data_IF_443591670356
#
_entry.id   IF_443591670356
#
_cell.length_a   1.000
_cell.length_b   1.000
_cell.length_c   1.000
_cell.angle_alpha   90.00
_cell.angle_beta   90.00
_cell.angle_gamma   90.00
#
_symmetry.space_group_name_H-M   'P 1'
#
loop_
_entity.id
_entity.type
_entity.pdbx_description
1 polymer ?
#
# COMPACT_ATOMS: atom_id res chain seq x y z
N UNK A 1 -26.66 1.37 5.11
CA UNK A 1 -26.31 0.24 4.09
C UNK A 1 -24.98 0.14 3.84
N UNK A 2 -24.80 -1.44 3.49
CA UNK A 2 -24.08 -2.53 3.31
C UNK A 2 -23.60 -2.83 2.03
N UNK A 3 -22.27 -2.54 1.16
CA UNK A 3 -22.34 -3.10 -0.35
C UNK A 3 -21.12 -3.96 -0.30
N UNK A 4 -20.77 -5.02 -1.11
CA UNK A 4 -19.71 -5.67 -1.61
C UNK A 4 -19.80 -5.87 -2.78
N UNK A 5 -18.73 -6.11 -3.63
CA UNK A 5 -18.01 -6.59 -5.16
C UNK A 5 -17.41 -7.87 -5.48
N UNK A 6 -17.53 -8.79 -5.98
CA UNK A 6 -17.10 -9.71 -6.37
C UNK A 6 -17.72 -11.23 -6.97
N UNK A 7 -17.27 -11.74 -7.90
CA UNK A 7 -17.82 -12.65 -8.88
C UNK A 7 -17.92 -13.68 -7.61
N UNK A 8 -17.43 -14.28 -6.59
CA UNK A 8 -17.13 -15.41 -5.73
C UNK A 8 -18.22 -14.73 -4.46
N UNK A 9 -19.40 -15.31 -4.81
CA UNK A 9 -20.44 -15.71 -3.49
C UNK A 9 -20.25 -15.78 -2.56
N UNK A 10 -19.38 -16.90 -2.01
CA UNK A 10 -18.72 -17.34 -0.41
C UNK A 10 -18.64 -16.09 -0.17
N UNK A 11 -16.91 -15.44 -0.50
CA UNK A 11 -16.19 -14.79 -0.37
C UNK A 11 -16.96 -13.02 -0.10
N UNK A 12 -18.08 -12.78 -1.26
CA UNK A 12 -18.77 -11.70 -0.69
C UNK A 12 -19.91 -11.91 0.63
N UNK A 13 -20.59 -13.12 0.75
CA UNK A 13 -21.45 -13.35 2.04
C UNK A 13 -20.19 -12.92 3.39
N UNK A 14 -18.54 -13.18 3.56
CA UNK A 14 -18.27 -12.75 4.13
C UNK A 14 -17.81 -11.53 4.64
N UNK A 15 -17.81 -11.09 3.35
CA UNK A 15 -17.13 -9.81 3.33
C UNK A 15 -18.53 -8.69 4.02
N UNK A 16 -19.80 -9.27 3.49
CA UNK A 16 -21.04 -8.94 4.15
C UNK A 16 -21.35 -9.43 5.67
N UNK A 17 -20.96 -10.35 6.12
CA UNK A 17 -21.23 -10.26 7.37
C UNK A 17 -20.62 -9.59 8.01
N UNK A 18 -18.56 -9.38 7.85
CA UNK A 18 -17.81 -8.40 8.36
C UNK A 18 -18.23 -7.54 8.40
N UNK A 19 -18.89 -6.84 7.39
CA UNK A 19 -19.47 -5.14 7.58
C UNK A 19 -20.79 -5.41 8.31
N UNK A 20 -21.59 -6.22 8.83
CA UNK A 20 -22.56 -6.13 9.07
C UNK A 20 -21.97 -6.37 10.46
N UNK A 21 -21.06 -6.99 10.80
CA UNK A 21 -20.82 -7.08 12.32
C UNK A 21 -20.08 -5.47 13.14
N UNK A 22 -19.38 -4.88 11.60
CA UNK A 22 -18.37 -3.49 11.85
C UNK A 22 -19.67 -2.16 11.97
N UNK A 23 -21.06 -2.32 11.75
CA UNK A 23 -21.90 -1.58 11.80
C UNK A 23 -22.88 -1.88 13.05
N UNK A 24 -22.96 -3.10 13.23
CA UNK A 24 -23.58 -3.43 15.08
C UNK A 24 -22.76 -2.91 16.05
N UNK A 25 -21.28 -3.23 15.84
CA UNK A 25 -20.41 -2.27 16.90
C UNK A 25 -20.30 -0.64 16.79
N UNK A 26 -20.96 0.00 15.84
CA UNK A 26 -20.79 1.12 16.13
C UNK A 26 -22.44 1.47 16.34
N UNK A 27 -23.69 0.71 16.60
CA UNK A 27 -24.68 0.78 16.87
C UNK A 27 -25.73 1.34 15.53
N UNK A 28 -25.04 0.50 14.57
CA UNK A 28 -25.56 1.61 12.94
C UNK A 28 -26.57 0.15 13.00
N UNK A 29 -27.98 0.58 12.20
CA UNK A 29 -28.95 -0.40 11.86
C UNK A 29 -28.60 -0.61 10.16
N UNK A 30 -28.57 -1.76 9.68
CA UNK A 30 -28.41 -1.88 8.21
C UNK A 30 -29.95 -2.06 7.71
N UNK A 31 -30.02 -1.37 6.64
CA UNK A 31 -31.35 -0.86 5.90
C UNK A 31 -31.25 -1.67 5.08
N UNK A 32 -30.03 -1.88 4.21
CA UNK A 32 -30.11 -2.54 3.20
C UNK A 32 -28.76 -2.96 2.87
N UNK A 33 -28.54 -4.41 1.73
CA UNK A 33 -27.22 -5.00 1.41
C UNK A 33 -27.05 -5.00 0.01
N UNK A 34 -26.15 -4.62 -0.57
CA UNK A 34 -26.07 -4.72 -1.97
C UNK A 34 -24.66 -5.87 -2.50
N UNK A 35 -24.89 -6.80 -3.49
CA UNK A 35 -23.76 -7.84 -3.46
C UNK A 35 -24.09 -7.44 -5.08
N UNK A 36 -22.84 -6.75 -5.46
CA UNK A 36 -22.21 -6.70 -7.11
C UNK A 36 -21.25 -8.32 -7.57
N UNK A 37 -21.93 -9.29 -8.56
CA UNK A 37 -21.49 -10.15 -8.97
C UNK A 37 -20.43 -10.26 -9.92
N UNK A 38 -20.76 -8.33 -10.56
CA UNK A 38 -19.99 -8.14 -11.86
C UNK A 38 -18.34 -8.10 -11.48
N UNK A 39 -17.20 -8.29 -12.59
CA UNK A 39 -16.01 -8.32 -12.10
C UNK A 39 -15.70 -6.96 -11.97
N UNK A 40 -14.57 -6.31 -10.53
CA UNK A 40 -14.24 -5.58 -10.60
C UNK A 40 -13.57 -4.41 -11.61
N UNK A 41 -13.32 -5.05 -12.94
CA UNK A 41 -12.87 -4.60 -13.93
C UNK A 41 -13.98 -3.40 -14.86
N UNK A 42 -15.06 -3.88 -14.85
CA UNK A 42 -16.72 -3.23 -15.05
C UNK A 42 -16.59 -1.66 -13.71
N UNK A 43 -16.51 -0.78 -14.40
CA UNK A 43 -16.77 0.43 -13.51
C UNK A 43 -17.94 -0.12 -12.92
N UNK A 44 -17.84 0.63 -11.20
CA UNK A 44 -18.82 0.55 -10.33
C UNK A 44 -20.41 1.26 -10.32
N UNK A 45 -20.48 2.04 -11.20
CA UNK A 45 -21.63 3.06 -11.94
C UNK A 45 -22.52 2.63 -12.85
N UNK A 46 -21.63 0.65 -13.61
CA UNK A 46 -22.44 -0.02 -14.67
C UNK A 46 -22.66 -1.03 -13.72
N UNK A 47 -22.74 -1.72 -12.44
CA UNK A 47 -23.30 -2.44 -11.29
C UNK A 47 -24.29 -2.47 -11.03
N UNK A 48 -25.17 -3.36 -10.71
CA UNK A 48 -26.17 -3.08 -10.51
C UNK A 48 -26.71 -2.84 -9.23
N UNK A 49 -25.64 -3.84 -8.19
CA UNK A 49 -25.59 -3.35 -7.25
C UNK A 49 -24.80 -1.74 -6.37
N UNK A 50 -24.25 -1.42 -7.57
CA UNK A 50 -23.95 0.10 -6.91
C UNK A 50 -25.21 1.26 -7.43
N UNK A 51 -25.89 0.45 -8.53
CA UNK A 51 -27.16 1.39 -8.91
C UNK A 51 -27.95 1.60 -7.45
N UNK A 52 -27.81 0.39 -7.39
CA UNK A 52 -28.99 0.33 -5.68
C UNK A 52 -28.63 0.80 -4.66
N UNK A 53 -26.94 0.84 -4.32
CA UNK A 53 -26.37 1.97 -3.64
C UNK A 53 -26.92 3.14 -3.64
N UNK A 54 -26.78 3.87 -4.91
CA UNK A 54 -27.35 5.31 -5.43
C UNK A 54 -28.36 5.07 -5.63
N UNK A 55 -29.30 4.62 -5.68
CA UNK A 55 -30.08 4.72 -5.34
C UNK A 55 -31.26 5.20 -3.59
N UNK A 56 -30.32 3.99 -3.23
CA UNK A 56 -31.30 3.87 -1.78
C UNK A 56 -30.35 5.21 -1.19
N UNK A 57 -29.06 5.86 -1.03
CA UNK A 57 -28.63 7.45 -0.96
C UNK A 57 -29.38 8.54 -1.64
N UNK A 58 -29.58 8.20 -2.46
CA UNK A 58 -30.21 9.59 -2.91
C UNK A 58 -31.92 9.59 -2.72
N UNK A 59 -32.45 8.49 -2.76
CA UNK A 59 -33.76 8.32 -2.07
C UNK A 59 -33.71 8.95 -0.41
N UNK A 60 -32.56 8.86 -0.07
CA UNK A 60 -32.17 9.28 1.45
C UNK A 60 -32.62 8.17 2.78
N UNK A 61 -32.94 6.62 2.38
CA UNK A 61 -32.93 5.66 2.66
C UNK A 61 -32.44 4.84 3.53
N UNK A 62 -31.09 5.57 3.38
CA UNK A 62 -30.33 4.59 4.21
C UNK A 62 -29.03 6.51 4.42
N UNK A 63 -28.71 6.60 5.85
CA UNK A 63 -27.75 7.59 6.48
C UNK A 63 -26.16 7.32 5.70
N UNK A 64 -26.22 6.32 5.64
CA UNK A 64 -25.06 5.81 5.33
C UNK A 64 -24.20 4.50 4.68
N UNK A 65 -23.12 4.43 4.06
CA UNK A 65 -22.85 3.70 3.35
C UNK A 65 -21.25 3.20 3.71
N UNK A 66 -21.81 1.27 4.12
CA UNK A 66 -20.32 1.04 4.68
C UNK A 66 -19.74 0.39 3.47
N UNK A 67 -18.84 0.25 2.98
CA UNK A 67 -17.70 -0.83 1.99
C UNK A 67 -17.04 -1.27 2.67
N UNK A 68 -16.67 -2.22 1.80
CA UNK A 68 -15.26 -3.04 2.24
C UNK A 68 -13.44 -1.73 1.77
N UNK A 69 -13.12 -2.27 1.68
CA UNK A 69 -11.69 -1.56 1.23
C UNK A 69 -12.15 -0.95 -0.13
N UNK A 70 -11.60 0.47 -0.38
CA UNK A 70 -11.76 0.80 -1.59
C UNK A 70 -11.40 -0.27 -3.22
N UNK A 71 -9.91 -0.59 -2.88
CA UNK A 71 -9.56 -2.17 -3.37
C UNK A 71 -10.44 -3.16 -4.08
N UNK A 72 -11.14 -3.44 -3.20
CA UNK A 72 -12.19 -4.39 -2.78
C UNK A 72 -13.66 -4.17 -3.87
N UNK A 73 -13.73 -2.86 -4.10
CA UNK A 73 -14.43 -1.99 -4.70
C UNK A 73 -14.34 -2.19 -6.76
N UNK A 74 -13.04 -1.80 -6.55
CA UNK A 74 -12.52 -1.22 -7.75
C UNK A 74 -10.94 -1.19 -7.54
N UNK A 75 -10.56 -2.21 -8.66
CA UNK A 75 -8.52 -2.28 -8.77
C UNK A 75 -8.00 -1.27 -9.50
N UNK A 76 -8.80 -0.22 -10.29
CA UNK A 76 -8.50 0.62 -11.25
C UNK A 76 -7.95 1.70 -10.22
N UNK A 77 -6.64 2.53 -9.77
CA UNK A 77 -6.33 3.35 -8.90
C UNK A 77 -7.31 4.77 -9.60
N UNK A 78 -7.42 5.33 -11.23
CA UNK A 78 -7.62 5.85 -11.38
C UNK A 78 -9.35 6.25 -11.37
N UNK A 79 -10.24 4.70 -11.42
CA UNK A 79 -11.20 4.19 -10.71
C UNK A 79 -11.88 4.73 -9.20
N UNK A 80 -10.56 4.07 -8.11
CA UNK A 80 -10.72 4.17 -6.55
C UNK A 80 -10.75 5.71 -6.56
N UNK A 81 -10.17 6.76 -7.50
CA UNK A 81 -10.00 8.43 -7.23
C UNK A 81 -11.09 9.16 -7.52
N UNK A 82 -11.56 8.47 -8.66
CA UNK A 82 -13.00 8.89 -8.84
C UNK A 82 -14.21 8.73 -8.20
N UNK A 83 -14.25 7.14 -7.18
CA UNK A 83 -15.36 6.68 -6.60
C UNK A 83 -14.59 7.55 -4.89
N UNK A 84 -13.59 7.65 -4.47
CA UNK A 84 -13.28 8.34 -3.37
C UNK A 84 -13.48 10.04 -3.69
N UNK A 85 -13.64 10.34 -4.75
CA UNK A 85 -14.43 11.82 -5.12
C UNK A 85 -15.91 11.83 -4.98
N UNK A 86 -16.10 10.77 -5.55
CA UNK A 86 -17.88 10.98 -5.63
C UNK A 86 -18.48 10.43 -4.01
N UNK A 87 -17.75 9.48 -3.02
CA UNK A 87 -18.17 9.35 -2.09
C UNK A 87 -17.90 10.76 -0.99
N UNK A 88 -17.00 12.16 -1.42
CA UNK A 88 -17.14 12.47 -0.34
C UNK A 88 -17.78 13.78 -0.99
N UNK A 89 -18.72 13.69 -2.37
CA UNK A 89 -19.80 14.28 -2.18
C UNK A 89 -21.21 14.20 -1.78
N UNK A 90 -21.77 12.79 -1.82
CA UNK A 90 -23.10 12.32 -1.03
C UNK A 90 -23.09 13.42 0.44
N UNK A 91 -24.10 13.21 0.50
CA UNK A 91 -24.86 13.74 1.53
C UNK A 91 -25.12 12.69 2.74
N UNK A 92 -23.95 11.81 2.93
CA UNK A 92 -24.39 10.47 3.43
C UNK A 92 -22.94 9.96 4.05
N UNK A 93 -23.09 9.40 5.24
CA UNK A 93 -21.77 9.20 5.92
C UNK A 93 -20.56 7.93 4.62
N UNK A 94 -19.66 7.50 4.83
CA UNK A 94 -19.06 6.49 4.21
C UNK A 94 -17.84 6.17 5.27
N UNK A 95 -18.09 4.77 5.67
CA UNK A 95 -17.32 3.93 6.70
C UNK A 95 -16.68 2.80 5.56
N UNK A 96 -16.00 2.61 5.76
CA UNK A 96 -14.76 1.40 5.92
C UNK A 96 -14.57 0.47 7.22
N UNK A 97 -14.38 -0.58 7.34
CA UNK A 97 -13.63 -1.38 8.58
C UNK A 97 -12.32 -1.15 8.19
N UNK A 98 -11.46 -0.67 9.38
CA UNK A 98 -9.94 -0.90 9.27
C UNK A 98 -9.72 -2.41 9.37
N UNK A 99 -8.17 -2.56 8.64
CA UNK A 99 -8.50 -4.17 8.77
C UNK A 99 -7.94 -4.79 9.46
N UNK A 100 -7.84 -4.32 10.73
CA UNK A 100 -8.07 -4.81 11.85
C UNK A 100 -8.75 -5.49 12.24
N UNK A 101 -9.91 -6.17 11.86
CA UNK A 101 -10.78 -6.58 12.30
C UNK A 101 -11.56 -7.29 11.32
N UNK A 102 -10.25 -8.22 10.83
CA UNK A 102 -10.65 -9.23 9.91
C UNK A 102 -9.98 -10.32 10.07
N UNK A 103 -10.27 -11.49 10.69
CA UNK A 103 -9.70 -12.73 10.97
C UNK A 103 -9.53 -13.50 9.91
N UNK A 104 -8.72 -14.24 9.50
CA UNK A 104 -8.18 -15.67 8.08
C UNK A 104 -8.80 -15.17 6.68
N UNK A 105 -7.65 -14.73 6.40
CA UNK A 105 -7.24 -15.16 4.55
C UNK A 105 -7.79 -14.76 3.27
N UNK A 106 -6.95 -15.43 2.57
CA UNK A 106 -5.73 -14.84 1.64
C UNK A 106 -6.16 -13.68 0.28
N UNK A 107 -5.61 -13.03 0.53
CA UNK A 107 -5.05 -12.21 -1.52
C UNK A 107 -4.09 -12.69 -2.16
N UNK A 108 -4.25 -13.49 -3.37
CA UNK A 108 -3.61 -13.86 -4.04
C UNK A 108 -3.43 -12.67 -5.54
N UNK A 109 -2.43 -12.29 -5.79
CA UNK A 109 -1.67 -12.23 -7.17
C UNK A 109 -2.77 -11.07 -8.14
N UNK A 110 -1.94 -9.47 -7.89
CA UNK A 110 -2.81 -8.21 -8.28
C UNK A 110 -1.88 -7.50 -8.60
N UNK A 111 -0.68 -6.90 -9.25
CA UNK A 111 -0.14 -6.06 -9.47
C UNK A 111 -0.40 -4.47 -9.28
N UNK A 112 0.73 -4.02 -8.53
CA UNK A 112 0.57 -2.74 -7.83
C UNK A 112 0.84 -1.63 -9.01
N UNK A 113 -0.44 -0.78 -9.10
CA UNK A 113 0.07 0.04 -9.78
C UNK A 113 0.82 1.21 -8.63
N UNK A 114 1.87 1.99 -8.61
CA UNK A 114 2.85 3.09 -7.97
C UNK A 114 2.03 3.47 -7.72
N UNK A 115 1.50 4.16 -6.12
CA UNK A 115 0.58 4.87 -5.20
C UNK A 115 1.82 6.47 -5.44
N UNK A 116 0.87 7.88 -5.74
CA UNK A 116 1.53 9.06 -5.36
C UNK A 116 1.99 8.96 -4.02
N UNK A 117 3.13 9.95 -3.95
CA UNK A 117 3.69 10.04 -2.61
C UNK A 117 3.17 11.10 -1.77
N UNK A 118 3.47 10.14 -0.14
CA UNK A 118 3.17 11.00 1.06
C UNK A 118 3.93 12.55 1.33
N UNK A 119 3.67 13.57 2.51
CA UNK A 119 3.71 14.71 1.97
C UNK A 119 5.29 15.09 2.25
N UNK A 120 5.75 15.47 1.44
CA UNK A 120 6.81 16.98 1.41
C UNK A 120 8.65 16.56 1.93
N UNK A 121 9.33 15.77 0.20
CA UNK A 121 10.16 16.98 0.19
C UNK A 121 10.19 17.23 -1.12
N UNK A 122 10.29 18.17 -1.98
CA UNK A 122 10.25 18.95 -3.62
C UNK A 122 11.36 17.52 -3.97
N UNK A 123 11.14 17.35 -4.84
CA UNK A 123 11.84 16.30 -5.66
C UNK A 123 12.11 16.96 -7.30
N UNK A 124 13.90 17.37 -7.23
CA UNK A 124 13.93 18.19 -8.65
C UNK A 124 13.87 16.88 -9.81
N UNK A 125 14.16 15.87 -9.19
CA UNK A 125 14.23 14.29 -9.88
C UNK A 125 13.72 13.22 -9.75
N UNK A 126 13.25 12.17 -9.93
CA UNK A 126 12.76 11.30 -8.98
C UNK A 126 12.25 9.55 -10.11
N UNK A 127 12.51 8.65 -9.25
CA UNK A 127 11.98 7.73 -10.55
C UNK A 127 11.71 7.01 -9.19
N UNK A 128 11.13 5.67 -9.78
CA UNK A 128 9.58 4.51 -8.95
C UNK A 128 9.73 3.39 -9.57
N UNK A 129 9.85 1.92 -9.17
CA UNK A 129 9.80 0.68 -9.57
C UNK A 129 9.28 -0.23 -8.47
N UNK A 130 8.59 -1.22 -9.11
CA UNK A 130 8.20 -2.00 -8.35
C UNK A 130 8.87 -3.48 -8.44
N UNK A 131 9.38 -4.49 -7.05
CA UNK A 131 9.98 -5.32 -7.78
C UNK A 131 9.33 -6.61 -6.95
N UNK A 132 9.03 -7.84 -7.40
CA UNK A 132 8.51 -8.94 -6.62
C UNK A 132 9.30 -9.23 -5.31
N UNK A 133 8.69 -10.02 -3.93
CA UNK A 133 9.72 -10.73 -3.17
C UNK A 133 10.10 -12.21 -3.71
N UNK A 134 11.00 -11.64 -4.59
CA UNK A 134 11.90 -13.18 -4.46
C UNK A 134 13.37 -12.68 -4.68
N UNK A 135 13.65 -14.16 -4.29
CA UNK A 135 15.57 -14.20 -3.91
C UNK A 135 16.21 -13.57 -4.96
N UNK A 136 16.01 -13.26 -6.44
CA UNK A 136 16.37 -12.10 -7.64
C UNK A 136 16.31 -10.92 -7.30
N UNK A 137 15.08 -10.54 -6.31
CA UNK A 137 15.04 -8.91 -6.55
C UNK A 137 15.80 -7.92 -5.78
N UNK A 138 16.68 -8.80 -5.18
CA UNK A 138 17.44 -7.88 -4.55
C UNK A 138 18.44 -7.01 -5.27
N UNK A 139 19.05 -8.35 -6.06
CA UNK A 139 20.31 -8.04 -7.20
C UNK A 139 19.85 -7.35 -8.24
N UNK A 140 18.87 -7.33 -9.03
CA UNK A 140 17.98 -6.60 -10.21
C UNK A 140 17.45 -5.17 -9.27
N UNK A 141 16.91 -5.30 -8.19
CA UNK A 141 17.49 -4.04 -7.36
C UNK A 141 18.09 -2.70 -7.65
N UNK A 142 19.35 -3.40 -6.92
CA UNK A 142 20.54 -3.44 -6.83
C UNK A 142 21.11 -2.51 -8.51
N UNK A 143 21.01 -3.24 -9.06
CA UNK A 143 21.13 -3.19 -10.52
C UNK A 143 20.94 -1.89 -11.35
N UNK A 144 19.23 -2.22 -11.01
CA UNK A 144 18.50 -0.63 -11.35
C UNK A 144 18.82 0.82 -10.52
N UNK A 145 18.80 0.38 -9.30
CA UNK A 145 19.43 1.31 -8.71
C UNK A 145 20.56 1.99 -9.24
N UNK A 146 21.69 1.63 -9.49
CA UNK A 146 22.84 1.91 -9.71
C UNK A 146 22.55 2.64 -11.17
N UNK A 147 21.95 2.08 -12.02
CA UNK A 147 21.60 2.81 -13.43
C UNK A 147 20.67 4.23 -13.07
N UNK A 148 19.92 4.34 -12.37
CA UNK A 148 18.82 5.04 -12.38
C UNK A 148 19.89 6.34 -11.18
N UNK A 149 20.71 5.71 -10.73
CA UNK A 149 21.03 7.17 -9.48
C UNK A 149 21.93 7.89 -10.09
N UNK A 150 22.93 7.48 -11.58
CA UNK A 150 23.28 7.85 -12.36
C UNK A 150 22.77 8.16 -13.18
N UNK A 151 21.64 8.08 -13.97
CA UNK A 151 20.72 8.97 -14.48
C UNK A 151 19.81 10.13 -13.82
N UNK A 152 19.39 10.25 -12.81
CA UNK A 152 19.32 11.30 -11.67
C UNK A 152 20.37 11.88 -11.67
N UNK A 153 21.43 11.66 -11.70
CA UNK A 153 22.71 12.51 -11.56
C UNK A 153 23.00 12.75 -9.95
N UNK A 154 22.87 12.15 -9.12
CA UNK A 154 23.13 12.23 -8.23
C UNK A 154 24.45 12.50 -8.00
N UNK A 155 24.92 13.29 -7.23
CA UNK A 155 26.50 13.42 -6.58
C UNK A 155 27.32 13.08 -5.78
N UNK A 156 26.25 12.32 -5.00
CA UNK A 156 26.66 11.42 -3.94
C UNK A 156 27.97 9.99 -4.20
N UNK A 157 28.28 9.30 -2.84
CA UNK A 157 28.94 7.61 -3.31
C UNK A 157 27.56 6.93 -3.87
N UNK A 158 27.65 6.59 -5.04
CA UNK A 158 26.50 5.72 -5.91
C UNK A 158 26.71 3.89 -5.08
N UNK A 159 28.03 3.52 -4.58
CA UNK A 159 28.24 2.59 -3.77
C UNK A 159 27.46 2.59 -2.45
N UNK A 160 27.69 3.51 -1.67
CA UNK A 160 26.82 3.59 -0.06
C UNK A 160 25.68 3.97 -0.37
N UNK A 161 24.86 4.73 -1.40
CA UNK A 161 23.38 4.45 -1.60
C UNK A 161 23.12 2.95 -2.00
N UNK A 162 23.88 2.55 -3.27
CA UNK A 162 23.13 0.99 -3.11
C UNK A 162 23.37 0.27 -2.08
N UNK A 163 24.49 -0.04 -1.04
CA UNK A 163 24.24 -0.36 0.19
C UNK A 163 23.39 -0.24 1.07
N UNK A 164 23.24 0.79 1.60
CA UNK A 164 21.44 1.39 1.92
C UNK A 164 20.44 0.86 1.93
N UNK A 165 20.17 1.20 0.32
CA UNK A 165 19.28 0.31 -0.51
C UNK A 165 19.03 -1.22 -0.15
N UNK A 166 20.19 -1.77 -0.31
CA UNK A 166 20.17 -3.08 -0.16
C UNK A 166 19.81 -3.30 1.54
N UNK A 167 20.57 -2.96 2.57
CA UNK A 167 19.94 -3.05 3.98
C UNK A 167 18.45 -2.54 4.13
N UNK A 168 17.89 -1.55 3.41
CA UNK A 168 16.65 -1.07 3.79
C UNK A 168 15.61 -2.58 3.09
N UNK A 169 15.48 -2.81 1.99
CA UNK A 169 15.09 -3.99 1.10
C UNK A 169 15.08 -5.15 1.89
N UNK A 170 16.63 -5.78 2.76
CA UNK A 170 16.82 -6.73 3.66
C UNK A 170 16.24 -7.50 4.04
N UNK A 171 15.08 -6.87 4.62
CA UNK A 171 14.08 -7.36 6.08
C UNK A 171 13.21 -7.96 5.36
N UNK A 172 13.20 -7.65 3.92
CA UNK A 172 12.29 -8.11 3.13
C UNK A 172 11.68 -9.28 2.16
N UNK A 173 12.93 -10.19 2.47
CA UNK A 173 12.86 -11.26 1.89
C UNK A 173 12.12 -12.31 2.87
N UNK A 174 11.45 -13.54 2.49
CA UNK A 174 11.37 -14.50 3.64
C UNK A 174 12.08 -15.44 3.66
N UNK A 175 12.58 -15.72 4.77
CA UNK A 175 13.81 -16.74 5.59
C UNK A 175 13.52 -18.08 4.99
N UNK A 176 12.71 -18.34 4.39
CA UNK A 176 12.26 -19.81 4.19
C UNK A 176 11.38 -19.30 2.39
N UNK A 177 11.78 -20.64 1.70
CA UNK A 177 11.21 -20.91 0.31
C UNK A 177 9.40 -21.65 0.08
N UNK A 178 9.12 -20.62 0.56
CA UNK A 178 7.24 -20.50 0.53
C UNK A 178 6.92 -19.90 -0.65
N UNK A 179 7.13 -20.63 -2.07
CA UNK A 179 6.52 -19.61 -2.92
C UNK A 179 5.04 -19.37 -3.27
N UNK A 180 4.64 -19.23 -2.15
CA UNK A 180 2.91 -19.18 -2.26
C UNK A 180 2.50 -17.43 -2.12
N UNK A 181 3.13 -16.45 -1.33
CA UNK A 181 3.05 -14.79 -1.70
C UNK A 181 4.30 -14.29 -1.91
N UNK A 182 3.94 -14.35 -3.46
CA UNK A 182 4.89 -13.38 -4.51
C UNK A 182 4.49 -12.36 -4.98
N UNK A 183 2.63 -12.18 -4.66
CA UNK A 183 1.69 -10.69 -4.76
C UNK A 183 2.01 -9.43 -4.38
N UNK A 184 2.95 -9.62 -3.41
CA UNK A 184 2.50 -8.37 -2.32
C UNK A 184 4.39 -7.89 -2.62
N UNK A 185 4.29 -6.82 -3.88
CA UNK A 185 5.99 -6.30 -4.00
C UNK A 185 6.10 -5.06 -3.17
N UNK A 186 7.63 -5.31 -3.97
CA UNK A 186 8.33 -3.73 -2.95
C UNK A 186 8.42 -2.47 -3.86
N UNK A 187 7.68 -1.61 -3.72
CA UNK A 187 8.15 -0.87 -4.21
C UNK A 187 9.16 0.47 -3.67
N UNK A 188 10.38 0.71 -4.44
CA UNK A 188 11.33 1.53 -4.43
C UNK A 188 10.91 2.70 -4.94
N UNK A 189 11.32 3.72 -4.70
CA UNK A 189 11.44 5.38 -5.11
C UNK A 189 13.06 6.16 -4.63
N UNK A 190 13.22 6.36 -5.54
CA UNK A 190 14.77 7.54 -5.38
C UNK A 190 14.27 9.08 -5.98
N UNK A 191 14.75 9.41 -5.39
CA UNK A 191 14.30 11.24 -5.33
C UNK A 191 15.36 11.90 -4.91
N UNK A 192 16.41 12.69 -5.93
CA UNK A 192 17.16 13.56 -5.40
C UNK A 192 16.34 15.26 -5.15
N UNK A 193 16.99 15.67 -4.13
CA UNK A 193 16.04 17.05 -3.54
C UNK A 193 16.79 18.27 -3.86
N UNK A 194 16.44 19.12 -3.91
CA UNK A 194 16.94 20.25 -4.71
C UNK A 194 18.83 20.83 -3.63
N UNK A 195 18.60 20.57 -2.86
CA UNK A 195 19.93 20.46 -2.15
C UNK A 195 21.04 19.22 -2.50
N UNK A 196 20.02 18.44 -3.44
CA UNK A 196 21.43 17.38 -3.82
C UNK A 196 21.58 16.06 -2.65
N UNK A 197 20.32 15.83 -2.18
CA UNK A 197 20.19 14.79 -1.06
C UNK A 197 19.19 13.48 -2.10
N UNK A 198 20.09 12.28 -1.34
CA UNK A 198 19.35 11.40 -2.13
C UNK A 198 18.01 10.94 -0.83
N UNK A 199 16.84 10.59 -1.66
CA UNK A 199 15.79 9.85 -0.93
C UNK A 199 15.38 9.05 -0.98
N UNK A 200 15.63 7.78 -0.35
CA UNK A 200 14.63 6.33 -0.74
C UNK A 200 13.93 5.91 -0.25
N UNK A 201 12.58 6.19 -0.36
CA UNK A 201 11.34 5.43 -0.33
C UNK A 201 10.69 3.73 -0.36
N UNK A 202 11.41 2.98 0.47
CA UNK A 202 10.87 1.84 0.35
C UNK A 202 9.78 1.76 0.83
N UNK A 203 8.58 1.10 0.51
CA UNK A 203 7.37 0.42 0.44
C UNK A 203 7.23 -0.70 0.85
N UNK A 204 6.71 -1.37 2.14
CA UNK A 204 7.26 -2.87 2.52
C UNK A 204 5.64 -3.05 2.86
N UNK A 205 4.52 -4.37 2.50
CA UNK A 205 3.49 -4.36 2.67
C UNK A 205 3.91 -5.13 4.19
N UNK A 206 2.66 -4.48 4.96
CA UNK A 206 2.62 -4.77 6.61
C UNK A 206 2.52 -6.56 7.09
N UNK A 207 3.12 -7.26 8.00
CA UNK A 207 3.03 -8.84 8.14
C UNK A 207 1.40 -8.96 8.67
N UNK A 208 1.00 -10.18 8.10
CA UNK A 208 -0.04 -10.39 8.94
C UNK A 208 0.01 -10.83 10.05
N UNK A 209 -0.33 -10.85 11.12
CA UNK A 209 -0.20 -10.81 12.57
C UNK A 209 -0.10 -12.62 12.96
N UNK A 210 1.09 -12.33 13.46
CA UNK A 210 1.98 -14.15 13.81
C UNK A 210 3.08 -13.98 14.30
N UNK A 211 3.59 -14.51 15.31
CA UNK A 211 5.06 -14.70 16.09
C UNK A 211 6.32 -14.31 15.30
N UNK A 212 6.21 -15.09 14.01
CA UNK A 212 7.46 -14.34 12.92
C UNK A 212 7.04 -13.02 12.94
N UNK A 213 6.54 -11.94 13.46
CA UNK A 213 6.52 -10.96 13.33
C UNK A 213 7.28 -10.29 14.68
N UNK A 214 8.69 -10.90 15.40
CA UNK A 214 9.60 -10.37 16.34
C UNK A 214 10.84 -10.54 15.66
N UNK A 215 10.84 -11.85 15.27
CA UNK A 215 12.18 -11.57 14.34
C UNK A 215 12.12 -11.15 13.48
N UNK A 216 11.34 -10.73 12.98
CA UNK A 216 11.16 -9.73 11.45
C UNK A 216 11.36 -8.06 12.33
N UNK A 217 10.99 -8.33 12.79
CA UNK A 217 11.08 -6.56 13.73
C UNK A 217 12.64 -6.21 14.11
N UNK A 218 13.22 -7.33 14.83
CA UNK A 218 14.62 -7.41 15.12
C UNK A 218 15.59 -7.03 13.95
N UNK A 219 15.32 -8.12 12.80
CA UNK A 219 15.65 -8.00 11.51
C UNK A 219 15.64 -6.37 10.99
N UNK A 220 14.23 -6.30 10.73
CA UNK A 220 14.41 -4.45 10.71
C UNK A 220 14.84 -3.81 11.40
N UNK A 221 14.84 -3.83 12.47
CA UNK A 221 15.28 -2.95 13.58
C UNK A 221 16.85 -3.02 13.24
N UNK A 222 17.60 -4.15 12.77
CA UNK A 222 19.10 -4.34 12.64
C UNK A 222 19.66 -3.79 11.36
N UNK A 223 18.56 -4.00 10.46
CA UNK A 223 18.51 -3.57 8.97
C UNK A 223 18.62 -1.83 8.81
N UNK A 224 17.87 -1.53 9.70
CA UNK A 224 18.11 0.26 9.85
C UNK A 224 18.81 0.58 10.51
N UNK A 225 19.46 0.27 11.82
CA UNK A 225 21.11 0.20 12.49
C UNK A 225 22.30 0.79 11.52
N UNK A 226 21.79 -0.82 11.07
CA UNK A 226 23.32 -0.93 9.68
C UNK A 226 23.02 0.35 8.78
N UNK A 227 21.76 0.50 8.23
CA UNK A 227 21.95 1.93 7.48
C UNK A 227 22.11 3.63 7.93
N UNK A 228 21.89 3.11 8.75
CA UNK A 228 22.51 4.39 10.02
C UNK A 228 23.85 4.51 9.99
N UNK A 229 24.73 3.36 10.42
CA UNK A 229 26.21 3.05 10.41
C UNK A 229 27.07 3.75 8.77
N UNK A 230 25.63 3.36 7.67
CA UNK A 230 26.32 4.24 6.58
C UNK A 230 26.21 5.45 6.58
N UNK A 231 25.48 6.06 7.11
CA UNK A 231 25.47 7.88 7.42
C UNK A 231 23.66 7.88 6.54
N UNK A 232 23.12 7.20 6.59
CA UNK A 232 21.91 7.57 6.16
C UNK A 232 20.64 7.72 7.77
N UNK A 233 20.41 8.98 7.02
CA UNK A 233 19.22 9.38 8.31
C UNK A 233 18.14 8.85 7.32
N UNK A 234 17.86 7.74 8.90
CA UNK A 234 16.77 6.59 8.22
C UNK A 234 15.39 7.00 9.33
N UNK A 235 14.02 7.27 8.65
CA UNK A 235 12.70 7.29 9.44
C UNK A 235 11.97 6.37 9.00
N UNK A 236 10.59 5.83 9.81
CA UNK A 236 9.73 5.03 9.82
C UNK A 236 8.35 5.49 9.39
N UNK A 237 7.63 5.54 8.83
CA UNK A 237 6.18 5.88 7.86
C UNK A 237 5.20 5.00 7.94
N UNK A 238 4.19 4.38 9.34
CA UNK A 238 3.41 3.93 9.08
C UNK A 238 2.64 4.17 7.66
N UNK A 239 1.78 3.64 6.69
CA UNK A 239 0.90 4.70 5.74
C UNK A 239 -0.20 5.07 6.73
N UNK A 240 -1.10 5.41 6.72
CA UNK A 240 -2.59 6.20 7.16
C UNK A 240 -3.64 4.74 7.20
N UNK A 241 -3.38 4.42 6.62
CA UNK A 241 -3.95 2.78 6.06
C UNK A 241 -2.98 1.72 6.96
N UNK A 242 -2.34 2.05 7.25
CA UNK A 242 -1.25 0.49 8.04
C UNK A 242 -1.36 -0.25 7.37
N UNK A 243 -1.05 -0.85 6.03
CA UNK A 243 -1.31 -1.58 4.92
C UNK A 243 0.37 -1.78 4.31
N UNK A 244 0.89 -0.53 4.51
CA UNK A 244 2.32 -0.66 4.09
C UNK A 244 3.09 0.15 4.86
N UNK A 245 4.21 0.02 5.44
CA UNK A 245 5.36 0.87 6.05
C UNK A 245 6.12 1.30 5.13
N UNK A 246 6.48 2.55 4.92
CA UNK A 246 7.61 3.20 4.17
C UNK A 246 8.63 3.17 4.96
N UNK A 247 9.88 2.68 4.55
CA UNK A 247 11.01 3.33 5.20
C UNK A 247 11.84 4.33 3.95
N UNK A 248 12.02 5.31 5.05
CA UNK A 248 12.58 6.05 4.18
C UNK A 248 13.84 6.22 5.02
N UNK A 249 15.29 6.78 3.53
CA UNK A 249 16.58 7.10 3.90
C UNK A 249 16.36 7.80 3.10
N UNK A 250 17.69 9.28 4.04
CA UNK A 250 17.80 10.28 3.60
C UNK A 250 19.71 9.99 3.45
N UNK A 251 20.18 10.35 2.17
CA UNK A 251 21.59 10.28 2.35
C UNK A 251 22.23 11.92 1.88
N UNK A 252 23.11 12.39 2.71
CA UNK A 252 23.81 13.66 1.83
C UNK A 252 24.69 13.25 0.88
N UNK A 253 25.19 13.79 0.16
CA UNK A 253 26.13 13.45 -0.53
C UNK A 253 27.42 14.01 0.08
N UNK A 254 28.28 13.09 0.80
CA UNK A 254 29.50 13.75 0.94
C UNK A 254 30.27 14.49 0.47
N UNK A 255 30.39 15.76 0.95
CA UNK A 255 31.33 16.73 0.03
C UNK A 255 32.63 16.06 0.35
N UNK A 256 33.25 16.72 -0.59
CA UNK A 256 34.76 16.57 -0.59
C UNK A 256 35.49 16.70 0.33
N UNK A 257 36.16 15.36 1.13
CA UNK A 257 36.98 15.49 2.37
C UNK A 257 37.59 16.86 2.03
N UNK A 258 37.63 17.49 2.74
CA UNK A 258 38.20 18.97 3.05
C UNK A 258 39.36 18.01 3.89
#
# INVERSE_FOLDING_TARGET
>A
MLYTAGAHAPAATRTLAALRHFAVLRGWHVVHEAHDPVPLHVPARQRTGWRSVERVLVARRATGLVIPALHEVTTDPARQTALRRWLRRLPAFTASPRPTDRATRPPGTGRAAAPEPGPGVPAARAWSRSYARTEASPGRLRDDARTHLILLGWPGDTATAIEVLGRLAHPLLPPDRSALDASAGITVRLAVTEQEHLVMDVRIPRPDTAPADRNRAVRLANSLANARLQGAEVSCFPSEDAWFTTLRALLRPKGPAR
#
